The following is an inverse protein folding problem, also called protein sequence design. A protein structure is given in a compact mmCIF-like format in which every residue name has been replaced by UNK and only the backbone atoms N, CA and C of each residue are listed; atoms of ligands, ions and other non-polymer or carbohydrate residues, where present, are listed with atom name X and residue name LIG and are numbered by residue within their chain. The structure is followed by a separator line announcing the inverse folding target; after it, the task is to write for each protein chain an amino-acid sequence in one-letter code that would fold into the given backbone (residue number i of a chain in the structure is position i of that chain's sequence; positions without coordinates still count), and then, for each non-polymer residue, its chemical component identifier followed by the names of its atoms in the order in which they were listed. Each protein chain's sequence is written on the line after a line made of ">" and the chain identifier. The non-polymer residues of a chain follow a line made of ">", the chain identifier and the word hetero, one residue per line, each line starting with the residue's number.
data_IF_015343613696
#
_entry.id   IF_015343613696
#
_cell.length_a   1.000
_cell.length_b   1.000
_cell.length_c   1.000
_cell.angle_alpha   90.00
_cell.angle_beta   90.00
_cell.angle_gamma   90.00
#
_symmetry.space_group_name_H-M   'P 1'
#
loop_
_entity.id
_entity.type
_entity.pdbx_description
1 polymer ?
#
# COMPACT_ATOMS: atom_id res chain seq x y z
N UNK A 1 30.45 -41.07 1.74
CA UNK A 1 30.53 -41.22 0.99
C UNK A 1 28.44 -41.42 0.39
N UNK A 2 28.30 -40.24 1.25
CA UNK A 2 28.29 -38.74 0.71
C UNK A 2 27.05 -38.53 0.01
N UNK A 3 25.98 -38.13 0.64
CA UNK A 3 25.98 -36.39 0.95
C UNK A 3 24.76 -36.27 2.04
N UNK A 4 25.13 -35.92 3.12
CA UNK A 4 23.98 -35.14 4.05
C UNK A 4 23.80 -33.96 2.93
N UNK A 5 22.27 -34.24 2.87
CA UNK A 5 21.78 -32.87 2.55
C UNK A 5 22.19 -31.66 3.99
N UNK A 6 22.84 -30.91 3.50
CA UNK A 6 23.10 -29.99 4.12
C UNK A 6 21.93 -28.97 3.99
N UNK A 7 20.17 -29.23 4.35
CA UNK A 7 19.67 -28.26 4.33
C UNK A 7 19.67 -27.15 5.23
N UNK A 8 20.13 -25.91 4.43
CA UNK A 8 20.10 -24.72 4.91
C UNK A 8 18.38 -24.43 5.62
N UNK A 9 18.75 -23.97 6.92
CA UNK A 9 17.24 -23.54 7.27
C UNK A 9 16.62 -22.29 7.29
N UNK A 10 17.37 -21.33 5.82
CA UNK A 10 17.17 -20.42 5.03
C UNK A 10 16.87 -21.16 3.68
N UNK A 11 16.65 -21.97 3.30
CA UNK A 11 16.40 -22.67 1.56
C UNK A 11 15.31 -22.10 0.94
N UNK A 12 14.34 -22.23 1.42
CA UNK A 12 13.12 -21.83 1.27
C UNK A 12 12.76 -20.41 1.75
N UNK A 13 13.43 -19.33 0.32
CA UNK A 13 12.88 -18.08 1.11
C UNK A 13 11.11 -18.00 1.36
N UNK A 14 11.04 -17.03 2.73
CA UNK A 14 9.80 -17.29 3.02
C UNK A 14 8.64 -16.96 1.87
N UNK A 15 7.49 -17.03 1.90
CA UNK A 15 6.37 -16.80 1.42
C UNK A 15 6.34 -15.27 -0.07
N UNK A 16 7.01 -14.60 1.02
CA UNK A 16 7.01 -13.34 1.16
C UNK A 16 8.66 -12.51 -0.17
N UNK A 17 9.58 -13.15 0.01
CA UNK A 17 10.87 -12.73 -0.72
C UNK A 17 10.71 -12.88 -2.58
N UNK A 18 9.29 -13.38 -2.74
CA UNK A 18 9.33 -13.78 -4.16
C UNK A 18 8.73 -12.09 -4.84
N UNK A 19 8.18 -11.18 -3.61
CA UNK A 19 7.26 -10.35 -4.18
C UNK A 19 8.39 -9.26 -5.59
N UNK A 20 9.18 -9.08 -5.26
CA UNK A 20 9.79 -8.22 -5.86
C UNK A 20 9.79 -9.08 -7.78
N UNK A 21 10.38 -10.37 -7.66
CA UNK A 21 10.68 -11.37 -8.44
C UNK A 21 9.22 -11.42 -9.37
N UNK A 22 8.15 -11.31 -8.40
CA UNK A 22 6.65 -11.29 -9.05
C UNK A 22 6.04 -10.57 -9.66
N UNK A 23 6.55 -8.98 -9.06
CA UNK A 23 6.29 -8.20 -9.73
C UNK A 23 6.96 -7.73 -10.89
N UNK A 24 8.29 -7.88 -11.04
CA UNK A 24 9.40 -7.61 -12.02
C UNK A 24 8.72 -8.56 -13.21
N UNK A 25 8.56 -9.90 -12.69
CA UNK A 25 8.11 -10.66 -14.07
C UNK A 25 6.16 -10.38 -14.48
N UNK A 26 5.47 -10.07 -13.75
CA UNK A 26 4.38 -8.94 -13.83
C UNK A 26 4.94 -7.59 -14.90
N UNK A 27 5.58 -7.25 -14.41
CA UNK A 27 5.83 -5.75 -14.90
C UNK A 27 6.42 -5.99 -16.54
N UNK A 28 7.38 -6.75 -16.35
CA UNK A 28 7.98 -7.48 -17.71
C UNK A 28 6.72 -8.36 -18.99
N UNK A 29 5.64 -8.91 -18.43
CA UNK A 29 4.70 -9.52 -18.88
C UNK A 29 5.31 -11.30 -18.70
N UNK A 30 6.11 -11.39 -17.87
CA UNK A 30 6.92 -13.07 -17.53
C UNK A 30 5.23 -13.41 -16.69
N UNK A 31 4.82 -14.80 -16.88
CA UNK A 31 3.69 -15.61 -15.96
C UNK A 31 3.39 -14.51 -14.91
N UNK A 32 2.14 -15.30 -14.98
CA UNK A 32 0.98 -14.30 -14.02
C UNK A 32 0.99 -15.05 -13.02
N UNK A 33 1.65 -14.80 -11.79
CA UNK A 33 1.66 -14.97 -10.31
C UNK A 33 0.69 -14.58 -9.47
N UNK A 34 0.47 -14.76 -8.39
CA UNK A 34 -0.48 -14.14 -7.54
C UNK A 34 -1.23 -12.65 -8.25
N UNK A 35 -2.18 -12.43 -8.87
CA UNK A 35 -2.70 -11.22 -9.63
C UNK A 35 -2.68 -10.11 -8.45
N UNK A 36 -3.43 -10.32 -7.75
CA UNK A 36 -3.90 -9.22 -6.43
C UNK A 36 -2.98 -8.85 -5.25
N UNK A 37 -2.01 -9.50 -5.06
CA UNK A 37 -1.05 -8.61 -4.06
C UNK A 37 0.04 -8.14 -5.08
N UNK A 38 0.36 -8.94 -6.43
CA UNK A 38 1.17 -8.28 -7.34
C UNK A 38 1.21 -6.84 -8.08
N UNK A 39 -0.37 -6.75 -8.02
CA UNK A 39 -0.93 -5.31 -8.74
C UNK A 39 -0.70 -4.25 -8.05
N UNK A 40 -0.93 -4.37 -6.92
CA UNK A 40 -0.69 -3.38 -5.94
C UNK A 40 0.90 -3.32 -5.82
N UNK A 41 1.60 -3.52 -6.19
CA UNK A 41 3.08 -3.32 -6.04
C UNK A 41 3.75 -2.64 -7.16
N UNK A 42 3.16 -3.74 -8.15
CA UNK A 42 3.90 -3.17 -9.78
C UNK A 42 3.24 -1.54 -10.00
N UNK A 43 2.67 -1.01 -9.34
CA UNK A 43 2.03 0.42 -9.35
C UNK A 43 3.75 1.10 -8.82
N UNK A 44 4.43 1.64 -8.93
CA UNK A 44 5.31 2.29 -8.45
C UNK A 44 6.70 1.08 -8.23
N UNK A 45 6.65 0.31 -9.25
CA UNK A 45 8.40 -0.92 -9.01
C UNK A 45 9.54 -0.01 -8.74
N UNK A 46 9.54 1.08 -9.71
CA UNK A 46 10.59 1.76 -9.03
C UNK A 46 11.41 2.21 -7.65
N UNK A 47 9.70 2.76 -7.26
CA UNK A 47 10.37 2.85 -5.21
C UNK A 47 10.46 1.76 -4.42
N UNK A 48 9.80 0.68 -5.07
CA UNK A 48 10.25 -0.54 -4.42
C UNK A 48 11.83 -0.98 -4.72
N UNK A 49 12.06 -0.83 -5.98
CA UNK A 49 13.61 -1.49 -6.34
C UNK A 49 14.74 0.08 -5.63
N UNK A 50 13.96 1.22 -5.59
CA UNK A 50 14.48 2.41 -4.67
C UNK A 50 14.41 1.85 -3.11
N UNK A 51 13.43 1.22 -2.38
CA UNK A 51 13.73 0.89 -1.57
C UNK A 51 14.46 -0.38 -0.38
N UNK A 52 14.80 -1.07 -1.95
CA UNK A 52 15.19 -2.22 -1.41
C UNK A 52 17.00 -1.58 -1.42
N UNK A 53 17.27 -0.83 -2.51
CA UNK A 53 18.71 -0.26 -2.42
C UNK A 53 18.97 0.34 -1.61
N UNK A 54 17.98 1.53 -0.85
CA UNK A 54 18.24 1.89 -0.43
C UNK A 54 18.55 1.05 1.78
N UNK A 55 18.17 0.04 1.83
CA UNK A 55 17.84 -0.91 2.62
C UNK A 55 18.94 -1.53 2.94
N UNK A 56 19.78 -1.89 1.70
CA UNK A 56 21.36 -2.45 1.92
C UNK A 56 22.14 -1.38 1.62
N UNK A 57 21.99 0.03 1.52
CA UNK A 57 22.84 0.67 1.60
C UNK A 57 22.76 1.49 2.71
N UNK A 58 22.52 0.49 3.96
CA UNK A 58 22.41 0.68 5.54
C UNK A 58 23.22 2.13 5.90
N UNK A 59 24.38 2.59 4.87
CA UNK A 59 25.18 3.56 4.97
C UNK A 59 25.00 5.14 4.31
N UNK A 60 24.20 4.56 3.53
CA UNK A 60 23.58 6.22 2.45
C UNK A 60 24.31 6.84 1.76
N UNK A 61 25.62 6.07 1.57
CA UNK A 61 26.51 6.28 0.38
C UNK A 61 25.96 6.21 -0.71
N UNK A 62 25.43 5.99 -1.07
CA UNK A 62 24.40 5.63 -2.39
C UNK A 62 25.09 4.90 -3.33
N UNK A 63 25.68 3.56 -2.77
CA UNK A 63 26.52 2.88 -3.15
C UNK A 63 26.17 1.34 -2.68
N UNK A 64 26.47 0.21 -3.25
CA UNK A 64 26.45 -1.36 -2.63
C UNK A 64 27.58 -1.98 -3.17
N UNK A 65 27.88 -2.94 -2.26
CA UNK A 65 29.18 -3.69 -2.36
C UNK A 65 27.91 -4.72 -3.48
N UNK A 66 29.13 -4.99 -5.07
CA UNK A 66 28.84 -5.83 -5.56
C UNK A 66 28.33 -7.46 -5.24
N UNK A 67 29.19 -8.08 -4.09
CA UNK A 67 28.92 -9.04 -3.13
C UNK A 67 27.48 -9.25 -2.61
N UNK A 68 26.97 -7.73 -2.38
CA UNK A 68 25.68 -7.75 -1.59
C UNK A 68 24.79 -7.64 -2.85
N UNK A 69 24.68 -7.67 -3.83
CA UNK A 69 24.24 -7.52 -4.85
C UNK A 69 24.35 -9.15 -5.79
N UNK A 70 24.66 -10.04 -5.24
CA UNK A 70 25.15 -10.93 -5.65
C UNK A 70 24.12 -12.04 -5.15
N UNK A 71 24.06 -11.63 -3.78
CA UNK A 71 23.57 -12.58 -2.64
C UNK A 71 22.61 -12.48 -3.02
N UNK A 72 21.68 -10.61 -3.19
CA UNK A 72 21.04 -10.92 -3.91
C UNK A 72 19.49 -11.30 -4.55
N UNK A 73 21.11 -11.69 -5.51
CA UNK A 73 20.26 -12.27 -7.02
C UNK A 73 20.04 -13.85 -6.72
N UNK A 74 21.16 -14.18 -5.37
CA UNK A 74 20.83 -15.57 -4.62
C UNK A 74 19.50 -15.89 -4.54
N UNK A 75 19.23 -14.70 -2.95
CA UNK A 75 17.85 -15.37 -1.78
C UNK A 75 17.06 -14.90 -3.42
N UNK A 76 16.94 -14.14 -4.45
CA UNK A 76 15.94 -14.12 -5.26
C UNK A 76 16.00 -15.13 -6.62
N UNK A 77 16.84 -16.13 -6.21
CA UNK A 77 16.78 -17.03 -6.96
C UNK A 77 17.08 -17.07 -8.55
N UNK A 78 17.22 -16.04 -9.13
CA UNK A 78 18.41 -15.64 -10.24
C UNK A 78 19.49 -15.82 -10.84
N UNK A 79 20.11 -17.05 -9.95
CA UNK A 79 21.41 -17.81 -10.59
C UNK A 79 20.95 -18.39 -11.55
N UNK A 80 20.20 -18.93 -11.79
CA UNK A 80 20.07 -20.52 -12.26
C UNK A 80 19.39 -20.61 -13.34
N UNK A 81 19.05 -19.48 -14.50
CA UNK A 81 19.38 -19.57 -15.80
C UNK A 81 20.61 -18.99 -16.50
N UNK A 82 21.44 -18.77 -15.78
CA UNK A 82 23.08 -18.02 -15.72
C UNK A 82 23.78 -18.52 -17.07
N UNK A 83 23.46 -20.06 -17.09
CA UNK A 83 24.56 -20.55 -17.78
C UNK A 83 23.73 -20.55 -19.80
N UNK A 84 23.19 -19.87 -19.70
CA UNK A 84 22.70 -19.56 -21.48
C UNK A 84 22.81 -18.20 -21.82
N UNK A 85 23.13 -17.14 -20.81
CA UNK A 85 22.81 -15.67 -21.62
C UNK A 85 24.26 -14.83 -20.89
N UNK A 86 25.28 -14.98 -22.05
CA UNK A 86 26.47 -14.62 -22.10
C UNK A 86 26.33 -13.32 -23.05
N UNK A 87 25.58 -12.19 -22.30
CA UNK A 87 24.98 -10.43 -22.74
C UNK A 87 25.59 -9.68 -22.28
N UNK A 88 26.78 -8.85 -22.36
CA UNK A 88 27.22 -8.02 -21.81
C UNK A 88 28.04 -8.17 -20.18
N UNK A 89 29.52 -8.25 -20.50
CA UNK A 89 30.30 -7.69 -19.63
C UNK A 89 30.74 -7.82 -18.66
N UNK A 90 30.86 -8.79 -17.94
CA UNK A 90 32.15 -8.90 -16.52
C UNK A 90 33.16 -7.87 -15.96
N UNK A 91 32.58 -6.74 -16.24
CA UNK A 91 33.76 -5.56 -15.38
C UNK A 91 32.51 -4.78 -14.48
N UNK A 92 31.78 -5.60 -13.51
CA UNK A 92 31.01 -4.73 -12.30
C UNK A 92 32.12 -3.76 -11.52
N UNK A 93 31.83 -2.45 -11.99
CA UNK A 93 32.73 -1.83 -10.89
C UNK A 93 32.19 -2.27 -9.42
N UNK A 94 33.24 -2.35 -8.15
CA UNK A 94 33.37 -3.00 -6.97
C UNK A 94 31.75 -2.48 -6.29
N UNK A 95 31.61 -1.38 -6.56
CA UNK A 95 30.46 -1.04 -5.86
C UNK A 95 29.49 -0.45 -7.19
N UNK A 96 28.23 -0.49 -6.70
CA UNK A 96 26.89 -0.58 -7.38
C UNK A 96 26.27 0.69 -7.30
N UNK A 97 25.61 1.35 -8.49
CA UNK A 97 24.42 2.68 -7.49
C UNK A 97 23.53 2.32 -8.57
N UNK A 98 22.37 3.24 -7.67
CA UNK A 98 20.96 2.73 -8.09
C UNK A 98 20.55 1.83 -9.34
N UNK A 99 21.56 3.16 -10.26
CA UNK A 99 21.39 2.70 -11.79
C UNK A 99 21.97 1.30 -12.40
N UNK A 100 22.77 1.40 -11.79
CA UNK A 100 23.16 -0.18 -11.85
C UNK A 100 22.79 -1.26 -11.54
N UNK A 101 22.31 -1.02 -10.10
CA UNK A 101 21.71 -1.97 -9.34
C UNK A 101 20.33 -2.40 -10.12
N UNK A 102 19.78 -1.33 -10.63
CA UNK A 102 17.97 -1.66 -11.39
C UNK A 102 18.40 -1.91 -12.77
N UNK A 103 19.44 -1.21 -13.54
CA UNK A 103 19.72 -1.75 -14.80
C UNK A 103 19.98 -3.46 -14.67
N UNK A 104 20.76 -4.23 -13.88
CA UNK A 104 20.89 -5.04 -13.78
C UNK A 104 20.46 -6.09 -13.38
N UNK A 105 19.54 -5.55 -12.50
CA UNK A 105 18.18 -6.41 -11.56
C UNK A 105 16.75 -6.60 -12.87
N UNK A 106 16.96 -5.19 -13.50
CA UNK A 106 15.40 -5.38 -14.37
C UNK A 106 16.05 -5.83 -15.61
N UNK A 107 17.68 -5.91 -16.15
CA UNK A 107 18.11 -6.88 -16.95
C UNK A 107 17.51 -8.29 -17.40
N UNK A 108 17.72 -8.61 -16.13
CA UNK A 108 17.88 -10.07 -16.23
C UNK A 108 16.03 -10.45 -16.94
N UNK A 109 15.29 -9.65 -16.44
CA UNK A 109 13.66 -9.79 -16.88
C UNK A 109 13.36 -9.55 -18.12
N UNK A 110 14.27 -8.35 -18.35
CA UNK A 110 13.91 -8.18 -20.02
C UNK A 110 14.49 -8.92 -21.00
N UNK A 111 15.38 -9.54 -20.71
CA UNK A 111 16.15 -10.68 -21.47
C UNK A 111 15.40 -12.01 -21.42
N UNK A 112 14.81 -12.35 -20.41
CA UNK A 112 13.91 -13.26 -20.36
C UNK A 112 12.80 -12.92 -21.37
N UNK A 113 11.91 -11.49 -20.82
CA UNK A 113 11.00 -11.45 -21.88
C UNK A 113 11.09 -11.42 -23.72
N UNK A 114 12.33 -11.24 -24.24
CA UNK A 114 12.54 -10.48 -24.96
C UNK A 114 12.22 -9.48 -25.62
N UNK A 115 12.20 -8.60 -24.69
CA UNK A 115 12.06 -6.93 -24.56
C UNK A 115 13.16 -6.22 -24.68
N UNK A 116 13.59 -5.58 -25.46
CA UNK A 116 15.34 -4.58 -25.75
C UNK A 116 14.62 -3.82 -24.34
N UNK A 117 15.30 -3.52 -23.19
CA UNK A 117 15.34 -2.54 -22.19
C UNK A 117 15.77 -1.05 -22.99
N UNK A 118 15.27 -0.32 -24.24
CA UNK A 118 15.78 0.36 -25.07
C UNK A 118 15.18 1.80 -24.43
N UNK A 119 16.18 2.70 -23.93
CA UNK A 119 15.65 4.08 -23.29
C UNK A 119 14.99 4.48 -22.17
N UNK A 120 15.10 3.67 -21.36
CA UNK A 120 15.30 4.14 -19.93
C UNK A 120 13.83 4.65 -18.88
N UNK A 121 12.53 4.48 -20.37
CA UNK A 121 11.18 4.79 -19.92
C UNK A 121 10.63 2.97 -20.45
N UNK A 122 9.49 2.81 -19.54
CA UNK A 122 8.82 1.75 -19.19
C UNK A 122 7.53 1.80 -19.90
N UNK A 123 7.56 0.60 -20.65
CA UNK A 123 6.09 0.03 -21.74
C UNK A 123 4.67 -0.02 -20.22
N UNK A 124 4.36 1.03 -20.29
CA UNK A 124 2.79 1.41 -19.54
C UNK A 124 1.88 0.90 -20.70
N UNK A 125 1.06 -0.17 -20.39
CA UNK A 125 0.41 -1.25 -20.79
C UNK A 125 -1.03 0.60 -20.95
N UNK A 126 -1.72 0.11 -22.26
CA UNK A 126 -2.85 1.15 -22.94
C UNK A 126 -4.02 1.07 -21.12
N UNK A 127 -3.73 0.99 -20.29
CA UNK A 127 -4.64 0.23 -19.24
C UNK A 127 -4.29 1.48 -17.82
N UNK A 128 -3.22 1.61 -18.11
CA UNK A 128 -2.53 2.14 -16.87
C UNK A 128 -2.26 3.94 -17.00
N UNK A 129 -2.44 4.78 -18.53
CA UNK A 129 -2.26 5.77 -18.31
C UNK A 129 -2.68 6.82 -17.40
N UNK A 130 -3.45 6.08 -16.85
CA UNK A 130 -4.67 7.72 -15.55
C UNK A 130 -3.56 7.59 -14.40
N UNK A 131 -2.77 6.76 -14.01
CA UNK A 131 -1.71 6.84 -12.39
C UNK A 131 -0.49 7.74 -12.91
N UNK A 132 -0.17 8.37 -13.81
CA UNK A 132 1.12 9.15 -14.01
C UNK A 132 1.55 10.41 -14.11
N UNK A 133 0.12 10.94 -14.20
CA UNK A 133 0.14 12.41 -14.18
C UNK A 133 0.63 13.06 -13.22
N UNK A 134 0.35 12.59 -11.88
CA UNK A 134 0.88 12.96 -10.28
C UNK A 134 1.95 13.05 -9.50
N UNK A 135 2.80 12.58 -10.16
CA UNK A 135 4.43 12.19 -9.69
C UNK A 135 4.90 13.80 -9.37
N UNK A 136 4.41 14.48 -8.97
CA UNK A 136 4.98 15.98 -8.17
C UNK A 136 5.77 15.50 -6.71
N UNK A 137 7.09 15.47 -7.23
CA UNK A 137 7.80 15.42 -5.56
C UNK A 137 7.29 16.42 -5.04
N UNK A 138 6.82 15.79 -3.66
CA UNK A 138 5.98 16.91 -2.65
C UNK A 138 7.03 16.68 -1.62
N UNK A 139 7.71 17.49 -1.09
CA UNK A 139 8.67 17.98 -0.20
C UNK A 139 7.71 18.29 0.80
N UNK A 140 8.17 18.31 2.25
CA UNK A 140 6.97 18.22 3.28
C UNK A 140 6.55 19.70 3.65
N UNK A 141 5.16 19.95 3.60
CA UNK A 141 4.35 21.09 2.92
C UNK A 141 4.05 21.80 4.63
N UNK A 142 4.56 22.48 5.51
CA UNK A 142 4.16 22.94 6.48
C UNK A 142 2.99 23.04 6.47
N UNK A 143 1.58 23.10 7.26
CA UNK A 143 0.39 23.09 7.56
C UNK A 143 0.71 24.91 7.72
N UNK A 144 -0.33 25.02 6.66
CA UNK A 144 -0.18 26.44 6.57
C UNK A 144 -1.70 26.63 7.27
N UNK A 145 -1.92 27.34 8.47
CA UNK A 145 -3.36 27.94 9.12
C UNK A 145 -4.06 28.65 8.10
N UNK A 146 -5.64 27.88 7.62
CA UNK A 146 -6.21 28.65 7.05
C UNK A 146 -6.72 29.92 8.34
N UNK A 147 -6.61 31.08 8.41
CA UNK A 147 -7.47 32.06 8.90
C UNK A 147 -8.36 32.37 8.46
N UNK A 148 -9.72 32.26 8.50
CA UNK A 148 -10.77 32.60 8.11
C UNK A 148 -11.06 33.91 7.86
N UNK A 149 -10.98 33.92 6.30
CA UNK A 149 -11.58 35.39 5.49
C UNK A 149 -12.86 35.09 4.57
N UNK A 150 -13.95 35.62 5.17
CA UNK A 150 -14.94 36.63 3.92
C UNK A 150 -14.15 36.78 3.11
N UNK A 151 -14.71 36.41 1.66
CA UNK A 151 -14.98 37.26 0.56
C UNK A 151 -15.16 36.33 -0.80
N UNK A 152 -16.23 36.52 -1.04
CA UNK A 152 -16.34 36.31 -2.92
C UNK A 152 -16.11 37.12 -3.20
N UNK A 153 -15.61 36.57 -4.57
CA UNK A 153 -15.74 37.65 -5.77
C UNK A 153 -16.08 36.34 -7.18
N UNK A 154 -17.47 37.27 -7.33
CA UNK A 154 -18.32 36.59 -8.82
C UNK A 154 -17.08 36.42 -10.61
N UNK A 155 -17.76 34.83 -10.65
CA UNK A 155 -16.71 34.89 -12.54
C UNK A 155 -17.90 34.33 -12.89
N UNK A 156 -18.69 35.54 -14.07
CA UNK A 156 -19.59 35.34 -15.58
C UNK A 156 -18.40 34.46 -16.49
N UNK A 157 -19.05 33.72 -16.91
CA UNK A 157 -18.74 32.68 -17.34
C UNK A 157 -19.61 31.90 -18.24
N UNK A 158 -20.48 31.93 -19.07
CA UNK A 158 -21.80 31.33 -19.89
C UNK A 158 -22.26 30.12 -20.46
N UNK A 159 -23.48 30.26 -20.12
CA UNK A 159 -24.14 29.29 -21.02
C UNK A 159 -24.73 28.09 -21.02
N UNK A 160 -25.90 27.72 -20.04
CA UNK A 160 -27.03 27.23 -20.86
C UNK A 160 -28.70 27.64 -20.01
N UNK A 161 -29.88 27.69 -20.88
CA UNK A 161 -30.68 28.07 -20.59
C UNK A 161 -31.08 29.16 -19.96
N UNK A 162 -31.80 30.13 -20.17
CA UNK A 162 -32.45 31.59 -19.84
C UNK A 162 -33.88 31.10 -19.19
N UNK A 163 -33.69 31.57 -18.10
CA UNK A 163 -35.25 32.02 -17.19
C UNK A 163 -35.23 33.34 -17.13
N UNK A 164 -36.00 34.06 -17.41
CA UNK A 164 -36.51 35.78 -17.49
C UNK A 164 -37.09 35.36 -16.08
N UNK A 165 -36.39 36.31 -14.73
CA UNK A 165 -36.62 36.45 -13.59
C UNK A 165 -38.28 36.72 -13.39
N UNK A 166 -39.44 35.79 -12.67
CA UNK A 166 -40.64 35.79 -12.81
C UNK A 166 -41.67 35.00 -12.85
N UNK A 167 -40.84 33.16 -13.21
CA UNK A 167 -42.13 32.21 -13.34
C UNK A 167 -41.45 30.92 -12.74
N UNK A 168 -40.37 30.78 -11.98
CA UNK A 168 -39.64 29.72 -12.08
C UNK A 168 -41.07 28.56 -10.68
N UNK A 169 -41.16 27.59 -11.72
CA UNK A 169 -42.35 26.44 -11.04
C UNK A 169 -41.30 25.94 -10.07
N UNK A 170 -42.27 25.48 -9.07
CA UNK A 170 -41.49 24.58 -7.54
C UNK A 170 -41.09 23.92 -8.31
N UNK A 171 -41.35 22.71 -9.00
CA UNK A 171 -40.37 21.50 -9.64
C UNK A 171 -39.21 22.44 -9.97
N UNK A 172 -38.74 23.54 -10.65
CA UNK A 172 -37.64 24.08 -10.98
C UNK A 172 -36.44 23.90 -10.18
N UNK A 173 -37.29 24.56 -8.97
CA UNK A 173 -36.70 24.45 -7.76
C UNK A 173 -36.35 23.50 -6.91
N UNK A 174 -37.13 22.40 -6.77
CA UNK A 174 -36.99 21.10 -6.20
C UNK A 174 -35.72 20.35 -7.18
N UNK A 175 -36.05 20.47 -8.61
CA UNK A 175 -34.49 19.99 -9.58
C UNK A 175 -33.19 20.66 -8.89
N UNK A 176 -32.99 22.15 -8.88
CA UNK A 176 -31.87 22.92 -8.28
C UNK A 176 -31.31 22.26 -7.31
N UNK A 177 -32.10 21.86 -6.10
CA UNK A 177 -31.91 21.59 -4.66
C UNK A 177 -31.40 19.98 -4.35
N UNK A 178 -32.23 18.96 -5.55
CA UNK A 178 -31.45 17.81 -5.98
C UNK A 178 -30.24 17.92 -6.26
N UNK A 179 -29.92 18.67 -7.82
CA UNK A 179 -28.86 19.36 -8.43
C UNK A 179 -27.55 19.68 -7.58
N UNK A 180 -27.57 20.48 -6.50
CA UNK A 180 -27.02 20.53 -5.45
C UNK A 180 -26.63 19.70 -4.30
N UNK A 181 -27.65 18.81 -4.06
CA UNK A 181 -27.48 18.11 -2.85
C UNK A 181 -26.46 16.51 -4.05
N UNK A 182 -26.69 16.80 -5.31
CA UNK A 182 -25.76 15.55 -5.75
C UNK A 182 -24.56 15.98 -6.11
N UNK A 183 -24.29 17.30 -5.94
CA UNK A 183 -22.67 17.74 -6.08
C UNK A 183 -22.23 17.70 -4.92
N UNK A 184 -22.90 17.75 -3.42
CA UNK A 184 -22.15 17.74 -2.03
C UNK A 184 -22.11 16.04 -2.08
N UNK A 185 -22.95 15.16 -3.06
CA UNK A 185 -22.77 14.15 -2.80
C UNK A 185 -21.06 12.97 -3.47
N UNK A 186 -21.38 13.68 -4.61
CA UNK A 186 -20.54 13.40 -5.41
C UNK A 186 -18.91 14.07 -5.02
N UNK A 187 -18.49 15.41 -4.21
CA UNK A 187 -17.66 16.33 -3.43
C UNK A 187 -17.09 15.15 -2.57
N UNK A 188 -18.03 14.73 -1.58
CA UNK A 188 -18.01 13.33 -0.82
C UNK A 188 -17.35 12.13 -1.24
N UNK A 189 -17.49 11.65 -2.08
CA UNK A 189 -17.12 10.68 -3.02
C UNK A 189 -15.92 10.92 -3.59
N UNK A 190 -15.56 11.99 -3.69
CA UNK A 190 -14.23 12.54 -4.75
C UNK A 190 -13.31 12.41 -3.13
N UNK A 191 -13.80 12.85 -2.40
CA UNK A 191 -12.82 13.35 -0.94
C UNK A 191 -12.86 12.04 -0.31
N UNK A 192 -13.33 10.84 -0.45
CA UNK A 192 -13.24 9.57 -0.08
C UNK A 192 -12.38 8.58 -0.96
N UNK A 193 -12.99 8.78 -1.80
CA UNK A 193 -11.51 8.45 -3.10
C UNK A 193 -10.43 8.82 -3.42
N UNK A 194 -10.27 10.00 -2.51
CA UNK A 194 -8.94 10.46 -2.57
C UNK A 194 -8.10 9.99 -1.35
N UNK A 195 -8.87 9.85 -0.10
CA UNK A 195 -8.67 9.37 1.10
C UNK A 195 -7.88 7.63 1.18
N UNK A 196 -9.30 6.80 0.46
CA UNK A 196 -8.85 5.51 0.26
C UNK A 196 -7.32 5.18 -0.73
N UNK A 197 -6.97 6.32 -1.87
CA UNK A 197 -6.13 6.54 -2.61
C UNK A 197 -4.68 6.65 -1.67
N UNK A 198 -5.10 7.52 -0.82
CA UNK A 198 -3.70 7.82 0.06
C UNK A 198 -3.52 6.72 1.24
N UNK A 199 -4.71 6.09 1.84
CA UNK A 199 -4.31 4.71 2.38
C UNK A 199 -3.79 3.63 1.14
N UNK A 200 -4.14 3.58 0.46
CA UNK A 200 -3.66 2.47 -0.38
C UNK A 200 -1.59 2.47 -0.27
N UNK A 201 -1.76 3.58 -0.56
CA UNK A 201 -0.45 4.24 -1.01
C UNK A 201 0.60 4.28 -0.09
N UNK A 202 -0.14 4.98 1.45
CA UNK A 202 0.83 4.16 2.66
C UNK A 202 0.78 2.67 2.98
N UNK A 203 0.01 1.50 2.86
CA UNK A 203 -0.22 0.69 2.85
C UNK A 203 0.78 -0.44 1.67
N UNK A 204 0.82 0.49 0.53
CA UNK A 204 1.99 -0.13 -0.47
C UNK A 204 3.61 0.42 0.13
N UNK A 205 3.33 1.62 0.53
CA UNK A 205 4.84 1.98 1.21
C UNK A 205 5.35 1.42 2.14
N UNK A 206 4.52 1.04 3.27
CA UNK A 206 4.95 -0.28 4.23
C UNK A 206 5.34 -1.55 3.99
N UNK A 207 4.44 -1.85 3.14
CA UNK A 207 4.44 -3.29 2.43
C UNK A 207 6.00 -3.51 1.72
N UNK A 208 6.35 -2.54 0.92
CA UNK A 208 7.54 -2.63 -0.04
C UNK A 208 8.59 -2.16 1.52
N UNK A 209 8.11 -1.17 2.06
CA UNK A 209 9.55 -0.87 2.56
C UNK A 209 9.62 -2.27 3.95
N UNK A 210 8.65 -3.34 4.44
CA UNK A 210 8.77 -4.28 4.96
C UNK A 210 9.60 -5.33 4.39
N UNK A 211 9.31 -5.81 3.26
CA UNK A 211 9.80 -6.42 2.62
C UNK A 211 11.10 -6.39 2.17
N UNK A 212 11.50 -4.91 1.77
CA UNK A 212 12.89 -4.39 1.75
C UNK A 212 13.88 -4.46 2.71
N UNK A 213 13.75 -4.12 3.77
CA UNK A 213 14.49 -4.45 5.37
C UNK A 213 14.63 -6.13 5.35
N UNK A 214 13.48 -7.04 5.21
CA UNK A 214 13.43 -8.63 4.99
C UNK A 214 15.02 -8.83 4.02
N UNK A 215 14.59 -8.28 2.64
CA UNK A 215 15.57 -8.69 1.74
C UNK A 215 16.85 -8.33 2.13
N UNK A 216 17.29 -7.03 2.86
CA UNK A 216 18.64 -6.60 3.44
C UNK A 216 19.17 -7.17 4.34
N UNK A 217 18.10 -7.33 5.53
CA UNK A 217 18.49 -8.72 6.16
C UNK A 217 19.17 -9.65 6.21
N UNK A 218 18.32 -10.61 5.15
CA UNK A 218 18.79 -11.70 4.79
C UNK A 218 20.14 -11.36 3.39
N UNK A 219 20.17 -11.06 3.34
CA UNK A 219 21.46 -10.80 2.04
C UNK A 219 22.65 -10.46 3.52
N UNK A 220 22.05 -9.30 4.56
CA UNK A 220 23.33 -9.61 5.38
C UNK A 220 23.45 -10.34 6.17
N UNK A 221 22.89 -11.66 6.51
CA UNK A 221 22.67 -12.88 7.03
C UNK A 221 23.39 -13.80 6.04
N UNK A 222 23.26 -13.52 4.90
CA UNK A 222 24.07 -14.75 3.60
C UNK A 222 25.57 -14.42 3.70
N UNK A 223 26.10 -13.23 3.31
CA UNK A 223 27.09 -12.37 3.99
C UNK A 223 27.56 -12.97 4.99
N UNK A 224 27.40 -12.68 5.93
CA UNK A 224 27.95 -13.38 7.33
C UNK A 224 27.99 -14.74 7.12
N UNK A 225 27.42 -15.28 6.54
CA UNK A 225 27.74 -17.09 7.00
C UNK A 225 28.17 -17.94 5.19
N UNK A 226 28.77 -16.69 3.90
CA UNK A 226 29.63 -17.11 3.91
C UNK A 226 31.22 -16.91 3.80
N UNK A 227 31.29 -15.66 4.79
CA UNK A 227 32.29 -15.59 5.57
C UNK A 227 32.83 -16.55 6.29
N UNK A 228 32.28 -17.67 7.70
CA UNK A 228 31.57 -18.18 8.20
C UNK A 228 32.07 -19.64 7.69
N UNK A 229 33.73 -20.23 7.18
CA UNK A 229 34.04 -21.74 7.02
C UNK A 229 33.63 -22.13 8.21
N UNK A 230 32.65 -23.42 8.05
CA UNK A 230 32.40 -24.13 9.06
C UNK A 230 32.89 -24.59 10.46
N UNK A 231 34.15 -24.33 10.47
CA UNK A 231 35.14 -23.92 11.62
C UNK A 231 35.17 -23.12 12.60
N UNK A 232 34.64 -21.89 12.22
CA UNK A 232 35.20 -20.63 13.00
C UNK A 232 33.38 -20.54 13.17
N UNK A 233 33.33 -20.86 14.73
CA UNK A 233 32.08 -20.37 15.08
C UNK A 233 31.90 -18.75 15.75
N UNK A 234 30.86 -18.04 15.30
CA UNK A 234 30.04 -17.34 15.64
C UNK A 234 31.29 -15.61 16.44
N UNK A 235 31.21 -14.81 15.32
CA UNK A 235 31.87 -13.49 15.66
C UNK A 235 32.11 -13.13 16.95
N UNK A 236 31.03 -13.48 18.10
CA UNK A 236 31.91 -13.34 19.51
C UNK A 236 33.15 -13.52 19.81
N UNK A 237 33.95 -14.63 19.63
CA UNK A 237 34.98 -15.20 19.77
C UNK A 237 36.19 -14.39 19.79
N UNK A 238 36.33 -13.87 18.64
CA UNK A 238 37.52 -13.19 18.34
C UNK A 238 37.92 -12.09 18.70
N UNK A 239 37.23 -11.50 19.89
CA UNK A 239 37.92 -10.57 20.96
C UNK A 239 38.60 -10.82 21.70
N UNK A 240 38.27 -12.09 21.69
CA UNK A 240 39.66 -13.02 23.31
C UNK A 240 40.92 -13.76 22.88
N UNK A 241 40.91 -13.66 21.38
CA UNK A 241 42.40 -14.24 21.13
C UNK A 241 43.47 -13.61 20.54
N UNK A 242 43.15 -11.89 20.48
CA UNK A 242 44.50 -11.15 20.18
C UNK A 242 45.23 -10.90 21.89
N UNK A 243 44.67 -11.36 23.22
CA UNK A 243 45.24 -11.14 24.11
C UNK A 243 46.34 -11.70 24.40
N UNK A 244 46.52 -12.94 23.94
CA UNK A 244 47.38 -14.71 24.44
C UNK A 244 48.74 -14.49 23.77
N UNK A 245 48.67 -13.22 22.57
CA UNK A 245 50.33 -13.90 22.33
C UNK A 245 51.23 -12.32 22.27
N UNK A 246 51.64 -12.43 23.83
CA UNK A 246 52.96 -11.44 24.19
C UNK A 246 53.70 -12.14 25.27
N UNK A 247 54.64 -12.93 24.70
CA UNK A 247 56.21 -13.26 24.66
C UNK A 247 56.54 -13.56 26.30
N UNK A 248 56.96 -14.19 27.03
CA UNK A 248 58.21 -14.68 27.58
C UNK A 248 58.76 -13.80 28.56
N UNK A 249 59.17 -14.78 29.46
CA UNK A 249 60.06 -14.09 30.75
C UNK A 249 60.08 -13.28 31.54
N UNK A 250 59.87 -13.11 32.57
CA UNK A 250 60.76 -12.38 33.84
C UNK A 250 59.92 -11.57 34.80
N UNK A 251 59.78 -11.93 36.48
CA UNK A 251 59.22 -11.21 37.69
C UNK A 251 58.52 -11.53 38.25
N UNK A 252 58.38 -12.04 38.96
CA UNK A 252 57.57 -12.43 40.10
C UNK A 252 56.76 -11.44 40.75
N UNK A 253 57.01 -10.14 41.03
CA UNK A 253 56.62 -9.22 41.86
C UNK A 253 55.56 -8.27 41.18
N UNK A 254 55.67 -8.18 39.91
CA UNK A 254 55.25 -7.01 38.76
C UNK A 254 53.53 -7.74 38.59
N UNK A 255 53.58 -9.55 39.02
CA UNK A 255 52.69 -10.10 38.38
C UNK A 255 51.26 -10.14 38.95
N UNK A 256 51.31 -9.83 40.49
CA UNK A 256 50.37 -9.68 41.50
C UNK A 256 49.38 -8.46 41.28
N UNK A 257 50.35 -7.31 40.87
CA UNK A 257 49.88 -6.14 41.12
C UNK A 257 48.89 -5.95 39.19
N UNK A 258 49.31 -6.35 38.26
CA UNK A 258 48.81 -6.44 36.89
C UNK A 258 47.36 -7.04 37.19
N UNK A 259 47.63 -8.65 38.09
CA UNK A 259 46.12 -9.00 37.88
C UNK A 259 45.00 -8.75 38.43
N UNK A 260 45.60 -7.77 39.44
CA UNK A 260 44.64 -7.18 40.72
C UNK A 260 44.20 -6.12 39.89
N UNK A 261 44.81 -5.07 38.83
CA UNK A 261 44.23 -4.20 38.00
C UNK A 261 43.30 -5.02 36.74
N UNK A 262 44.11 -6.09 36.61
CA UNK A 262 42.62 -6.62 35.58
C UNK A 262 41.89 -7.20 36.12
N UNK A 263 41.57 -7.99 37.38
CA UNK A 263 40.28 -8.10 37.82
C UNK A 263 39.44 -7.00 37.86
N UNK A 264 40.22 -5.97 38.56
CA UNK A 264 39.31 -4.64 38.59
C UNK A 264 38.60 -3.92 37.42
N UNK A 265 39.53 -4.32 36.35
CA UNK A 265 39.01 -3.73 35.02
C UNK A 265 37.75 -4.39 34.76
N UNK A 266 37.61 -5.76 35.10
CA UNK A 266 36.69 -7.02 34.89
C UNK A 266 35.47 -6.41 35.26
N UNK A 267 35.51 -6.18 36.60
CA UNK A 267 34.50 -5.62 37.40
C UNK A 267 33.86 -4.42 37.33
N UNK A 268 34.43 -3.86 36.56
CA UNK A 268 34.16 -2.70 36.47
C UNK A 268 33.39 -2.61 35.00
N UNK A 269 33.92 -3.61 34.44
CA UNK A 269 33.67 -3.48 32.84
C UNK A 269 31.89 -4.68 33.26
N UNK A 270 31.87 -5.16 33.96
CA UNK A 270 30.54 -5.91 34.48
C UNK A 270 29.53 -5.23 34.98
N UNK A 271 30.03 -3.81 36.19
CA UNK A 271 28.94 -3.03 36.06
C UNK A 271 28.43 -2.02 35.16
N UNK A 272 29.50 -1.49 34.09
CA UNK A 272 28.85 -1.24 32.64
C UNK A 272 27.62 -2.45 32.41
N UNK A 273 28.37 -3.40 31.58
CA UNK A 273 27.32 -4.61 31.12
C UNK A 273 26.28 -4.40 32.25
N UNK A 274 25.83 -4.59 33.16
CA UNK A 274 24.59 -4.58 34.58
C UNK A 274 23.85 -3.50 34.10
N UNK A 275 24.61 -1.84 33.90
CA UNK A 275 23.65 -0.42 33.93
C UNK A 275 23.29 -0.37 31.93
N UNK A 276 24.19 -1.26 31.35
CA UNK A 276 23.98 -1.23 30.18
C UNK A 276 22.43 -2.16 30.04
N UNK A 277 22.47 -3.68 30.65
CA UNK A 277 21.43 -4.25 30.20
C UNK A 277 20.00 -3.52 31.17
N UNK A 278 20.24 -3.18 32.29
CA UNK A 278 19.49 -2.42 33.09
C UNK A 278 18.63 -1.30 32.49
N UNK A 279 19.40 -0.36 31.62
CA UNK A 279 19.05 0.84 30.71
C UNK A 279 17.84 -0.13 29.91
N UNK A 280 18.45 -1.08 28.86
CA UNK A 280 17.92 -1.68 27.91
C UNK A 280 16.22 -2.04 28.82
N UNK A 281 16.45 -2.97 29.30
CA UNK A 281 15.41 -3.41 30.18
C UNK A 281 14.36 -2.15 30.33
N UNK A 282 14.59 -1.58 31.20
CA UNK A 282 13.47 -0.26 31.32
C UNK A 282 13.14 0.43 30.01
N UNK A 283 14.03 0.63 28.98
CA UNK A 283 13.84 0.94 27.63
C UNK A 283 12.87 0.44 26.98
N UNK A 284 12.93 -1.00 27.08
CA UNK A 284 11.92 -2.56 26.75
C UNK A 284 10.41 -2.00 27.81
N UNK A 285 10.68 -2.02 28.52
CA UNK A 285 9.52 -2.39 29.64
C UNK A 285 8.73 -0.72 28.88
N UNK A 286 9.45 0.35 29.42
CA UNK A 286 8.56 1.41 28.68
C UNK A 286 7.68 1.41 27.53
N UNK A 287 8.33 0.73 26.00
CA UNK A 287 8.06 0.42 25.21
C UNK A 287 6.88 -0.60 25.35
N UNK A 288 6.55 -1.77 25.73
CA UNK A 288 5.80 -2.62 26.42
C UNK A 288 4.85 -1.70 26.72
N UNK A 289 4.73 -1.16 27.68
CA UNK A 289 3.66 -0.33 28.30
C UNK A 289 2.89 0.49 27.26
N UNK A 290 4.00 1.44 26.47
CA UNK A 290 3.07 2.28 24.99
C UNK A 290 2.48 1.34 24.16
N UNK A 291 2.81 0.50 23.88
CA UNK A 291 2.52 -1.08 22.78
C UNK A 291 0.62 -1.11 23.69
N UNK A 292 0.39 -1.35 24.69
CA UNK A 292 -0.63 -2.06 25.69
C UNK A 292 -1.07 -1.01 25.44
N UNK A 293 -0.59 0.00 26.27
CA UNK A 293 -1.81 1.37 25.52
C UNK A 293 -2.25 1.62 24.40
N UNK A 294 -1.89 1.71 23.23
CA UNK A 294 -2.22 1.60 21.81
C UNK A 294 -3.10 0.80 21.75
N UNK A 295 -2.50 -0.57 22.36
CA UNK A 295 -3.46 -1.94 22.04
C UNK A 295 -4.95 -1.63 22.80
N UNK A 296 -4.92 -0.76 23.74
CA UNK A 296 -6.28 -0.13 24.49
C UNK A 296 -7.14 0.19 23.62
N UNK A 297 -6.32 1.66 22.85
CA UNK A 297 -6.78 2.61 22.41
C UNK A 297 -7.69 1.87 21.20
N UNK A 298 -6.79 1.17 20.71
CA UNK A 298 -7.25 0.33 19.15
C UNK A 298 -8.07 -0.61 19.33
N UNK A 299 -8.11 -1.55 20.72
CA UNK A 299 -9.69 -2.23 20.97
C UNK A 299 -10.68 -0.98 21.41
N UNK A 300 -10.44 -0.06 22.32
CA UNK A 300 -11.75 0.69 22.06
C UNK A 300 -12.34 1.82 20.86
N UNK A 301 -11.53 2.26 20.44
CA UNK A 301 -11.95 2.52 18.67
C UNK A 301 -12.26 1.34 17.78
N UNK A 302 -12.30 -0.14 17.66
CA UNK A 302 -12.91 -1.03 17.41
C UNK A 302 -14.10 -1.24 17.72
N UNK A 303 -14.14 -1.50 18.77
CA UNK A 303 -15.68 -1.73 19.23
C UNK A 303 -16.42 -0.52 19.01
N UNK A 304 -16.46 0.66 19.38
CA UNK A 304 -16.60 2.01 18.84
C UNK A 304 -17.69 1.94 17.32
N UNK A 305 -16.66 1.37 16.48
CA UNK A 305 -17.18 0.89 14.87
C UNK A 305 -17.88 0.28 14.82
N UNK A 306 -17.42 -0.83 15.39
CA UNK A 306 -18.81 -2.02 15.23
C UNK A 306 -19.90 -1.63 15.55
N UNK A 307 -20.30 -0.90 16.85
CA UNK A 307 -21.46 -0.23 17.20
C UNK A 307 -22.08 0.11 16.32
N UNK A 308 -21.78 1.17 15.46
CA UNK A 308 -21.78 1.83 14.22
C UNK A 308 -22.28 1.42 13.09
N UNK A 309 -21.70 0.29 13.25
CA UNK A 309 -21.24 -0.44 12.20
C UNK A 309 -23.07 -1.66 12.02
N UNK A 310 -23.66 -1.76 13.68
CA UNK A 310 -24.75 -2.46 13.87
C UNK A 310 -25.60 -1.44 13.58
N UNK A 311 -25.61 -0.23 14.19
CA UNK A 311 -26.61 0.88 14.20
C UNK A 311 -27.04 0.67 12.47
N UNK A 312 -25.99 1.28 11.50
CA UNK A 312 -25.85 1.28 10.04
C UNK A 312 -26.99 0.17 8.96
N UNK A 313 -26.92 -1.44 10.33
CA UNK A 313 -27.00 -2.29 9.35
C UNK A 313 -28.64 -2.36 9.77
N UNK A 314 -29.27 -1.71 10.99
CA UNK A 314 -30.33 -1.79 11.26
C UNK A 314 -31.03 -0.87 10.29
N UNK A 315 -30.50 0.59 10.00
CA UNK A 315 -30.78 1.64 9.15
C UNK A 315 -31.78 1.57 7.86
N UNK A 316 -30.19 0.30 7.17
CA UNK A 316 -30.46 -0.26 6.07
C UNK A 316 -31.25 -1.06 5.92
N UNK A 317 -31.89 -2.30 6.86
CA UNK A 317 -32.93 -2.97 6.94
C UNK A 317 -34.55 -1.89 6.85
N UNK A 318 -34.20 -1.00 7.73
CA UNK A 318 -35.52 0.11 7.66
C UNK A 318 -35.51 0.53 6.21
N UNK A 319 -34.45 0.89 5.51
CA UNK A 319 -34.54 1.63 4.64
C UNK A 319 -35.34 0.91 3.51
N UNK A 320 -34.60 -0.47 3.26
CA UNK A 320 -34.89 -1.53 2.37
C UNK A 320 -36.66 -1.71 2.56
N UNK A 321 -36.75 -1.53 3.65
CA UNK A 321 -38.39 -1.51 4.07
C UNK A 321 -39.54 -0.50 3.95
N UNK A 322 -39.07 0.55 3.87
CA UNK A 322 -39.44 1.66 3.56
C UNK A 322 -39.56 1.95 2.09
N UNK A 323 -38.62 1.42 1.45
CA UNK A 323 -38.71 1.72 -0.34
C UNK A 323 -39.41 0.62 -0.71
N UNK A 324 -39.34 -0.55 -0.14
CA UNK A 324 -40.87 -1.68 -0.27
C UNK A 324 -42.46 -1.21 -0.29
N UNK A 325 -42.51 -0.59 0.55
CA UNK A 325 -43.58 -0.22 1.13
C UNK A 325 -44.29 0.63 -0.03
N UNK A 326 -43.04 1.86 -0.28
CA UNK A 326 -43.36 2.66 -0.90
C UNK A 326 -43.72 2.02 -2.98
N UNK A 327 -42.82 1.25 -3.21
CA UNK A 327 -43.15 0.46 -4.24
C UNK A 327 -44.23 0.68 -4.20
N UNK A 328 -44.55 -0.50 -3.16
CA UNK A 328 -46.17 -1.26 -3.24
C UNK A 328 -47.45 -0.30 -3.40
N UNK A 329 -47.51 0.83 -2.45
CA UNK A 329 -47.77 1.90 -2.49
C UNK A 329 -48.30 2.51 -4.40
N UNK A 330 -46.65 2.88 -4.57
CA UNK A 330 -47.13 3.05 -5.97
C UNK A 330 -47.94 1.98 -6.97
N UNK A 331 -47.70 0.91 -6.65
CA UNK A 331 -48.03 -0.24 -7.57
C UNK A 331 -49.49 -0.39 -7.54
N UNK A 332 -49.97 -0.37 -6.13
CA UNK A 332 -51.47 -0.09 -5.81
C UNK A 332 -52.03 1.36 -6.87
N UNK A 333 -51.53 2.37 -6.63
CA UNK A 333 -51.84 3.65 -7.18
C UNK A 333 -52.09 3.66 -9.32
N UNK A 334 -51.09 2.92 -9.62
CA UNK A 334 -50.60 3.05 -10.87
C UNK A 334 -51.86 2.07 -11.46
N UNK A 335 -52.56 1.09 -10.66
CA UNK A 335 -53.84 -0.20 -10.73
C UNK A 335 -54.84 0.64 -10.84
N UNK A 336 -54.88 1.44 -9.66
CA UNK A 336 -56.52 1.76 -9.76
C UNK A 336 -56.50 3.30 -10.76
N UNK A 337 -55.42 4.10 -11.02
CA UNK A 337 -54.98 5.02 -12.42
C UNK A 337 -55.50 4.25 -13.78
N UNK A 338 -55.09 2.74 -13.97
CA UNK A 338 -55.32 2.16 -15.17
C UNK A 338 -56.82 1.93 -14.89
N UNK A 339 -57.66 1.28 -14.06
CA UNK A 339 -58.87 1.53 -13.81
C UNK A 339 -59.78 2.64 -14.26
N UNK A 340 -59.39 3.63 -13.63
CA UNK A 340 -59.78 4.86 -14.13
C UNK A 340 -59.64 5.49 -15.55
N UNK A 341 -58.54 5.07 -16.02
CA UNK A 341 -58.60 5.27 -17.57
C UNK A 341 -59.37 4.57 -18.35
N UNK A 342 -59.44 3.36 -18.30
CA UNK A 342 -60.51 2.65 -18.89
C UNK A 342 -62.25 2.96 -18.83
N UNK A 343 -62.47 3.06 -17.42
CA UNK A 343 -63.72 4.33 -17.08
C UNK A 343 -63.61 5.55 -18.14
N UNK A 344 -62.62 5.79 -18.09
CA UNK A 344 -62.29 7.17 -18.65
C UNK A 344 -62.63 7.07 -20.61
N UNK A 345 -62.24 6.05 -21.08
CA UNK A 345 -62.24 5.61 -22.28
C UNK A 345 -63.73 5.52 -22.83
N UNK A 346 -64.39 5.21 -21.80
CA UNK A 346 -65.90 4.83 -22.05
C UNK A 346 -66.67 6.19 -22.15
N UNK A 347 -66.67 6.84 -21.24
CA UNK A 347 -67.26 8.27 -21.47
C UNK A 347 -67.47 8.78 -22.46
N UNK A 348 -66.74 8.74 -23.85
CA UNK A 348 -66.79 9.31 -25.14
C UNK A 348 -68.32 8.60 -26.09
N UNK A 349 -68.19 6.95 -25.32
CA UNK A 349 -69.10 6.37 -25.86
C UNK A 349 -70.87 6.69 -25.36
N UNK A 350 -70.80 6.62 -24.02
CA UNK A 350 -72.03 7.65 -23.28
C UNK A 350 -72.78 8.62 -23.65
N UNK A 351 -71.67 9.51 -24.04
CA UNK A 351 -71.85 10.71 -24.41
C UNK A 351 -72.19 11.23 -25.85
N UNK A 352 -71.91 10.17 -26.86
CA UNK A 352 -72.53 10.15 -28.07
C UNK A 352 -74.03 9.46 -28.15
N UNK A 353 -74.27 8.65 -26.92
CA UNK A 353 -75.40 7.82 -26.84
C UNK A 353 -76.41 9.08 -26.17
N UNK A 354 -76.02 9.48 -25.38
CA UNK A 354 -76.89 10.66 -24.77
C UNK A 354 -77.61 11.62 -25.65
N UNK A 355 -76.37 12.02 -26.63
CA UNK A 355 -76.61 13.11 -27.66
C UNK A 355 -77.51 12.50 -28.93
N UNK A 356 -77.49 11.33 -28.88
CA UNK A 356 -78.77 10.48 -29.52
C UNK A 356 -80.02 10.46 -28.88
N UNK A 357 -80.21 10.02 -28.05
CA UNK A 357 -81.26 9.86 -27.12
C UNK A 357 -82.06 11.71 -27.19
N UNK A 358 -81.17 12.37 -26.72
CA UNK A 358 -82.15 13.65 -27.18
C UNK A 358 -82.55 14.28 -28.14
N UNK A 359 -81.42 13.79 -29.47
CA UNK A 359 -81.93 14.36 -30.34
C UNK A 359 -83.33 13.23 -30.48
N UNK A 360 -83.40 11.90 -30.24
CA UNK A 360 -84.84 11.00 -30.71
C UNK A 360 -85.76 11.95 -29.67
N UNK A 361 -85.31 12.55 -28.45
CA UNK A 361 -86.87 13.10 -27.28
C UNK A 361 -86.95 14.25 -28.35
N UNK A 362 -85.86 15.28 -29.09
CA UNK A 362 -86.48 16.11 -29.54
C UNK A 362 -87.21 16.35 -30.79
N UNK A 363 -87.54 14.67 -31.46
CA UNK A 363 -88.29 14.64 -32.44
C UNK A 363 -89.76 14.13 -32.09
N UNK A 364 -89.63 13.98 -30.61
CA UNK A 364 -91.14 12.94 -30.10
C UNK A 364 -91.78 14.59 -28.94
N UNK A 365 -91.30 15.44 -29.06
CA UNK A 365 -92.02 16.86 -28.55
C UNK A 365 -92.12 17.51 -29.57
#
# INVERSE_FOLDING_TARGET
>A
MDSIDAADPYSRPARRTQWIVSTLAYHYGLDRGVENEIIVLATGLDQYLQEIFHHMDYLGAGRIPVEDFHILREVLGLNKDAEESECAGDNLPGELTFRHFHAKLCGHFSTKAGCQYENGRLLVGRDSEHIETQIRLRSPLKRRERLLSDSCPSAEGRHASGCRAGSCTRECYEEIVALEEAEDRITKLEDENASLRELIEDMRAALQSSDARCLALQVGLWKSHSKHKPEDGCFVAHQKQAALKGTGNGNLKSSTYSNLKSLQNIIHEIELLQSSRDRQVEEAMLCNHRLEQELWSSKETVAALEDCNRVLKREQVGMRRKVQEARQALLSGLGKVKELETKANHVPALQRHILQLESELLYYR
#
